data_IF_891928940347
#
_entry.id   IF_891928940347
#
_cell.length_a   1.000
_cell.length_b   1.000
_cell.length_c   1.000
_cell.angle_alpha   90.00
_cell.angle_beta   90.00
_cell.angle_gamma   90.00
#
_symmetry.space_group_name_H-M   'P 1'
#
loop_
_entity.id
_entity.type
_entity.pdbx_description
1 polymer ?
#
# COMPACT_ATOMS: atom_id res chain seq x y z
N UNK A 1 34.41 -23.30 -77.84
CA UNK A 1 33.79 -24.19 -76.88
C UNK A 1 34.51 -23.91 -75.72
N UNK A 2 34.04 -23.65 -74.66
CA UNK A 2 34.72 -23.00 -73.54
C UNK A 2 34.12 -23.37 -72.17
N UNK A 3 34.93 -24.58 -71.35
CA UNK A 3 34.16 -25.52 -70.14
C UNK A 3 34.02 -24.41 -68.96
N UNK A 4 33.42 -23.80 -68.68
CA UNK A 4 33.55 -22.79 -67.02
C UNK A 4 33.73 -24.42 -65.95
N UNK A 5 34.84 -24.02 -65.33
CA UNK A 5 34.42 -25.09 -63.90
C UNK A 5 34.09 -24.04 -63.09
N UNK A 6 33.01 -24.66 -61.99
CA UNK A 6 32.67 -23.60 -61.03
C UNK A 6 33.23 -24.35 -59.42
N UNK A 7 34.33 -23.60 -58.85
CA UNK A 7 34.89 -23.94 -57.40
C UNK A 7 33.68 -23.76 -56.53
N UNK A 8 32.73 -24.62 -55.65
CA UNK A 8 32.54 -24.12 -54.76
C UNK A 8 33.09 -24.05 -53.39
N UNK A 9 33.61 -22.88 -52.79
CA UNK A 9 34.02 -22.80 -51.71
C UNK A 9 32.85 -23.27 -50.80
N UNK A 10 32.82 -23.75 -49.73
CA UNK A 10 32.38 -24.23 -48.97
C UNK A 10 32.78 -23.49 -47.17
N UNK A 11 31.70 -22.07 -46.96
CA UNK A 11 32.66 -21.54 -45.58
C UNK A 11 31.79 -22.40 -44.46
N UNK A 12 32.67 -22.81 -44.05
CA UNK A 12 32.14 -23.29 -42.28
C UNK A 12 32.26 -22.05 -41.73
N UNK A 13 30.98 -21.74 -41.44
CA UNK A 13 30.59 -21.06 -39.46
C UNK A 13 30.58 -21.89 -38.73
N UNK A 14 31.83 -22.04 -37.89
CA UNK A 14 31.81 -22.73 -37.24
C UNK A 14 30.81 -21.05 -35.72
N UNK A 15 29.65 -22.17 -35.54
CA UNK A 15 28.95 -21.51 -34.39
C UNK A 15 29.37 -21.79 -32.63
N UNK A 16 30.51 -21.34 -32.20
CA UNK A 16 30.66 -21.18 -30.97
C UNK A 16 29.51 -21.01 -30.23
N UNK A 17 28.79 -22.03 -29.73
CA UNK A 17 27.57 -22.09 -28.40
C UNK A 17 28.40 -21.99 -27.34
N UNK A 18 28.21 -20.22 -27.25
CA UNK A 18 28.68 -20.22 -26.07
C UNK A 18 27.63 -20.64 -24.85
N UNK A 19 28.22 -21.73 -24.49
CA UNK A 19 27.42 -21.82 -23.25
C UNK A 19 27.20 -21.18 -22.12
N UNK A 20 26.36 -20.25 -21.88
CA UNK A 20 25.97 -19.40 -20.55
C UNK A 20 26.28 -20.92 -19.42
N UNK A 21 27.24 -20.41 -18.31
CA UNK A 21 27.28 -21.15 -17.58
C UNK A 21 26.11 -21.65 -16.59
N UNK A 22 25.16 -22.72 -16.79
CA UNK A 22 24.14 -23.01 -15.97
C UNK A 22 23.85 -22.41 -14.77
N UNK A 23 23.05 -21.53 -14.74
CA UNK A 23 22.59 -21.51 -12.77
C UNK A 23 22.41 -22.59 -11.82
N UNK A 24 23.51 -22.58 -11.05
CA UNK A 24 23.21 -23.28 -9.66
C UNK A 24 21.88 -23.36 -9.58
N UNK A 25 21.66 -24.50 -9.30
CA UNK A 25 19.76 -24.07 -9.08
C UNK A 25 20.09 -23.81 -7.35
N UNK A 26 19.35 -22.99 -6.77
CA UNK A 26 19.11 -22.39 -5.61
C UNK A 26 18.70 -23.39 -4.73
N UNK A 27 19.78 -23.71 -3.72
CA UNK A 27 19.66 -24.94 -2.45
C UNK A 27 18.34 -24.03 -1.35
N UNK A 28 17.21 -23.99 -1.74
CA UNK A 28 16.22 -23.44 -1.08
C UNK A 28 16.75 -24.12 0.51
N UNK A 29 16.66 -25.47 0.84
CA UNK A 29 16.74 -26.12 2.33
C UNK A 29 17.87 -26.16 2.96
N UNK A 30 18.93 -25.81 2.33
CA UNK A 30 20.42 -25.08 3.12
C UNK A 30 19.51 -23.47 3.01
N UNK A 31 19.83 -22.74 2.57
CA UNK A 31 19.20 -21.30 2.62
C UNK A 31 18.34 -20.93 3.60
N UNK A 32 17.47 -21.83 4.16
CA UNK A 32 16.37 -21.85 5.15
C UNK A 32 17.01 -22.40 6.39
N UNK A 33 18.07 -23.21 6.05
CA UNK A 33 18.53 -23.24 7.85
C UNK A 33 19.68 -22.66 7.93
N UNK A 34 20.24 -21.71 7.17
CA UNK A 34 21.33 -20.62 7.26
C UNK A 34 20.38 -19.30 7.63
N UNK A 35 19.62 -19.42 6.86
CA UNK A 35 18.23 -17.59 7.55
C UNK A 35 17.56 -18.23 8.74
N UNK A 36 17.48 -19.15 9.19
CA UNK A 36 16.44 -19.35 10.45
C UNK A 36 17.66 -19.18 11.66
N UNK A 37 19.14 -19.85 11.26
CA UNK A 37 20.12 -19.92 12.04
C UNK A 37 20.28 -18.05 12.42
N UNK A 38 20.47 -17.31 11.45
CA UNK A 38 20.74 -15.81 11.30
C UNK A 38 19.52 -15.07 12.29
N UNK A 39 18.31 -15.69 11.59
CA UNK A 39 17.31 -14.57 12.66
C UNK A 39 17.31 -14.93 14.08
N UNK A 40 17.76 -16.76 14.50
CA UNK A 40 17.27 -16.73 15.95
C UNK A 40 18.55 -15.52 17.01
N UNK A 41 19.94 -15.79 16.29
CA UNK A 41 20.24 -15.30 16.58
C UNK A 41 19.71 -13.92 17.10
N UNK A 42 19.69 -13.04 15.38
CA UNK A 42 19.35 -11.70 16.04
C UNK A 42 17.97 -11.84 17.00
N UNK A 43 16.88 -12.68 17.24
CA UNK A 43 15.81 -12.32 17.40
C UNK A 43 15.76 -11.77 18.76
N UNK A 44 16.90 -11.65 19.76
CA UNK A 44 16.58 -10.97 21.09
C UNK A 44 16.73 -9.17 20.70
N UNK A 45 16.98 -9.32 19.76
CA UNK A 45 17.85 -7.90 19.50
C UNK A 45 16.53 -7.13 18.35
N UNK A 46 16.19 -7.73 17.51
CA UNK A 46 14.87 -7.94 16.62
C UNK A 46 13.71 -7.26 17.53
N UNK A 47 13.42 -8.41 18.64
CA UNK A 47 12.17 -8.82 19.90
C UNK A 47 12.19 -7.16 20.47
N UNK A 48 13.62 -6.64 20.95
CA UNK A 48 13.37 -5.22 21.58
C UNK A 48 13.55 -4.19 20.74
N UNK A 49 13.74 -4.38 19.47
CA UNK A 49 13.73 -2.80 18.81
C UNK A 49 11.97 -2.94 18.19
N UNK A 50 11.44 -4.31 18.09
CA UNK A 50 9.52 -4.43 18.17
C UNK A 50 9.45 -3.57 19.16
N UNK A 51 9.53 -3.87 21.12
CA UNK A 51 8.75 -3.40 21.47
C UNK A 51 9.23 -1.79 21.99
N UNK A 52 10.03 -1.53 21.47
CA UNK A 52 10.54 0.07 21.77
C UNK A 52 9.80 1.07 20.59
N UNK A 53 9.90 -0.14 19.13
CA UNK A 53 8.60 0.93 18.70
C UNK A 53 7.51 0.73 18.89
N UNK A 54 7.33 0.20 19.29
CA UNK A 54 5.60 -0.20 19.79
C UNK A 54 5.08 0.76 20.60
N UNK A 55 6.43 1.10 22.02
CA UNK A 55 6.15 1.74 23.29
C UNK A 55 5.98 2.97 22.47
N UNK A 56 6.60 3.58 21.41
CA UNK A 56 6.87 5.11 20.75
C UNK A 56 6.63 4.95 20.13
N UNK A 57 5.14 4.98 19.17
CA UNK A 57 4.60 5.31 17.93
C UNK A 57 4.51 6.65 17.39
N UNK A 58 4.79 6.90 16.35
CA UNK A 58 4.33 7.88 15.83
C UNK A 58 3.36 8.27 14.32
N UNK A 59 2.89 9.01 14.80
CA UNK A 59 1.38 9.09 13.35
C UNK A 59 2.31 9.71 12.12
N UNK A 60 1.45 9.70 10.97
CA UNK A 60 2.02 9.83 9.97
C UNK A 60 2.26 11.65 8.97
N UNK A 61 3.60 11.34 8.69
CA UNK A 61 4.87 12.65 8.53
C UNK A 61 5.41 13.41 9.93
N UNK A 62 4.97 12.61 11.14
CA UNK A 62 5.94 12.87 11.99
C UNK A 62 6.88 11.98 12.76
N UNK A 63 7.17 10.75 12.19
CA UNK A 63 8.00 9.65 12.19
C UNK A 63 9.02 10.01 12.32
N UNK A 64 9.35 10.87 13.01
CA UNK A 64 11.35 11.39 13.01
C UNK A 64 11.82 10.55 14.06
N UNK A 65 11.20 10.15 15.34
CA UNK A 65 12.42 9.33 16.01
C UNK A 65 12.31 8.37 15.58
N UNK A 66 11.04 7.59 15.00
CA UNK A 66 11.32 6.40 14.44
C UNK A 66 12.19 6.15 12.97
N UNK A 67 12.11 7.24 12.04
CA UNK A 67 12.86 6.97 10.98
C UNK A 67 14.63 7.26 11.35
N UNK A 68 14.71 7.63 12.41
CA UNK A 68 16.03 8.17 13.34
C UNK A 68 16.51 7.16 13.61
N UNK A 69 15.61 6.34 14.37
CA UNK A 69 16.46 4.50 14.46
C UNK A 69 16.39 3.94 13.52
N UNK A 70 15.10 3.51 12.62
CA UNK A 70 15.79 2.64 11.49
C UNK A 70 16.94 3.06 10.65
N UNK A 71 17.03 4.23 10.77
CA UNK A 71 18.22 4.86 9.85
C UNK A 71 19.51 4.21 10.96
N UNK A 72 19.72 4.29 11.95
CA UNK A 72 20.78 3.89 12.63
C UNK A 72 21.28 2.73 12.63
N UNK A 73 19.78 1.68 12.83
CA UNK A 73 20.24 -0.01 12.54
C UNK A 73 20.57 -0.24 11.39
N UNK A 74 20.16 0.90 10.12
CA UNK A 74 20.81 0.16 9.12
C UNK A 74 22.29 0.75 8.30
N UNK A 75 22.35 2.12 8.92
CA UNK A 75 23.74 2.38 8.99
C UNK A 75 24.49 1.00 10.00
N UNK A 76 24.01 0.21 10.81
CA UNK A 76 25.25 -0.42 11.45
C UNK A 76 25.10 -1.74 10.64
N UNK A 77 24.47 -2.10 9.78
CA UNK A 77 24.39 -3.02 9.14
C UNK A 77 25.13 -2.93 7.60
N UNK A 78 25.76 -1.58 7.55
CA UNK A 78 26.57 -1.03 6.22
C UNK A 78 25.71 -0.33 5.07
N UNK A 79 24.64 -0.47 4.99
CA UNK A 79 23.84 0.38 4.44
C UNK A 79 24.06 1.91 4.22
N UNK A 80 24.11 2.34 2.72
CA UNK A 80 24.23 3.89 2.79
C UNK A 80 22.99 4.24 3.07
N UNK A 81 22.62 5.58 3.96
CA UNK A 81 21.20 5.71 4.56
C UNK A 81 21.25 7.35 3.97
N UNK A 82 20.11 7.71 3.49
CA UNK A 82 19.41 8.94 3.27
C UNK A 82 17.83 9.06 3.75
N UNK A 83 18.21 10.14 4.92
CA UNK A 83 16.91 10.23 5.63
C UNK A 83 16.21 11.08 4.88
N UNK A 84 14.61 11.47 5.29
CA UNK A 84 14.11 13.11 5.18
C UNK A 84 13.43 12.58 3.20
N UNK A 85 13.62 11.47 2.95
CA UNK A 85 13.03 11.36 1.64
C UNK A 85 11.37 11.43 1.62
N UNK A 86 10.71 12.28 0.90
CA UNK A 86 9.09 12.44 1.52
C UNK A 86 9.01 12.59 2.74
N UNK A 87 9.56 13.65 3.25
CA UNK A 87 9.23 14.26 4.59
C UNK A 87 10.06 13.31 5.53
N UNK A 88 9.69 12.48 6.25
CA UNK A 88 10.20 11.64 7.27
C UNK A 88 10.91 10.53 7.03
N UNK A 89 10.64 10.12 5.65
CA UNK A 89 10.73 8.82 5.03
C UNK A 89 12.64 8.88 4.94
N UNK A 90 13.04 7.34 4.46
CA UNK A 90 14.62 7.02 4.62
C UNK A 90 14.49 6.04 3.15
N UNK A 91 15.42 6.30 2.69
CA UNK A 91 16.05 5.01 1.57
C UNK A 91 17.82 4.93 1.86
N UNK A 92 17.63 3.23 2.14
CA UNK A 92 18.85 2.66 2.44
C UNK A 92 19.67 1.99 1.26
N UNK A 93 20.86 2.42 1.02
CA UNK A 93 21.53 1.45 -0.38
C UNK A 93 22.22 0.67 0.00
N UNK A 94 22.65 -0.52 -0.20
CA UNK A 94 24.04 -1.63 -0.17
C UNK A 94 23.92 -2.18 -1.40
N UNK A 95 25.03 -1.85 -2.20
CA UNK A 95 25.79 -2.48 -3.25
C UNK A 95 26.58 -3.61 -3.08
N UNK A 96 26.31 -4.77 -4.07
CA UNK A 96 26.96 -5.79 -4.06
C UNK A 96 27.38 -6.31 -5.47
N UNK A 97 28.22 -5.59 -5.94
CA UNK A 97 28.55 -5.61 -7.48
C UNK A 97 27.12 -5.29 -8.79
N UNK A 98 27.53 -6.03 -9.71
CA UNK A 98 26.30 -5.87 -10.83
C UNK A 98 25.34 -6.46 -10.71
N UNK A 99 24.92 -5.87 -10.89
CA UNK A 99 23.11 -6.95 -10.92
C UNK A 99 21.73 -6.01 -10.65
N UNK A 100 20.18 -6.78 -10.56
CA UNK A 100 19.47 -5.89 -10.41
C UNK A 100 19.20 -5.73 -9.16
N UNK A 101 18.50 -4.18 -9.17
CA UNK A 101 18.23 -3.56 -8.03
C UNK A 101 16.71 -3.95 -7.41
N UNK A 102 16.80 -4.28 -5.67
CA UNK A 102 15.53 -4.92 -5.20
C UNK A 102 14.90 -3.90 -4.15
N UNK A 103 14.32 -3.50 -4.75
CA UNK A 103 13.45 -2.56 -3.59
C UNK A 103 13.06 -3.56 -2.32
N UNK A 104 12.90 -2.98 -1.34
CA UNK A 104 11.88 -3.99 0.02
C UNK A 104 11.55 -2.88 1.01
N UNK A 105 10.21 -2.77 1.14
CA UNK A 105 9.81 -1.53 1.98
C UNK A 105 8.91 -1.67 3.01
N UNK A 106 9.36 -0.75 4.30
CA UNK A 106 8.49 -0.88 5.32
C UNK A 106 7.78 0.43 5.70
N UNK A 107 6.47 0.23 6.05
CA UNK A 107 5.99 1.71 6.55
C UNK A 107 6.54 2.23 8.04
N UNK A 108 6.24 3.63 8.24
CA UNK A 108 7.33 3.90 9.88
C UNK A 108 5.80 4.28 10.82
N UNK A 109 4.62 4.65 10.26
CA UNK A 109 3.67 5.37 10.96
C UNK A 109 2.58 4.61 11.79
N UNK A 110 2.00 5.14 13.08
CA UNK A 110 0.84 4.74 13.34
C UNK A 110 -0.05 5.49 13.42
N UNK A 111 -1.59 5.00 13.89
CA UNK A 111 -2.31 5.37 14.35
C UNK A 111 -3.08 6.32 15.25
N UNK A 112 -3.39 7.36 15.64
CA UNK A 112 -4.10 8.11 16.48
C UNK A 112 -5.04 7.85 16.75
N UNK A 113 -5.00 6.39 17.85
CA UNK A 113 -5.47 5.68 18.86
C UNK A 113 -5.23 5.12 20.06
N UNK A 114 -5.81 4.91 20.90
CA UNK A 114 -5.85 4.44 22.48
C UNK A 114 -5.63 2.90 22.06
N UNK A 115 -4.34 2.60 22.64
CA UNK A 115 -4.12 0.95 22.65
C UNK A 115 -4.77 0.35 23.93
N UNK A 116 -5.40 -0.64 23.74
CA UNK A 116 -5.81 -1.37 24.74
C UNK A 116 -5.91 -2.75 25.14
N UNK A 117 -4.55 -3.31 24.51
CA UNK A 117 -3.56 -4.67 24.67
C UNK A 117 -3.66 -5.25 26.11
N UNK A 118 -3.10 -3.72 26.85
CA UNK A 118 -2.56 -4.39 28.47
C UNK A 118 -0.90 -5.20 28.18
N UNK A 119 -0.39 -4.76 27.14
CA UNK A 119 0.94 -5.15 26.93
C UNK A 119 1.79 -4.57 28.08
N UNK A 120 3.10 -4.99 28.54
CA UNK A 120 4.01 -4.38 29.80
C UNK A 120 4.44 -3.28 28.77
N UNK A 121 4.67 -3.70 27.56
CA UNK A 121 5.09 -2.49 26.60
C UNK A 121 4.46 -1.93 25.61
N UNK A 122 2.99 -1.98 26.26
CA UNK A 122 1.64 -1.25 25.45
C UNK A 122 2.54 0.29 25.52
N UNK A 123 1.81 1.61 24.62
CA UNK A 123 1.80 2.52 24.09
C UNK A 123 1.08 3.27 24.90
N UNK A 124 1.76 4.38 25.65
CA UNK A 124 1.18 5.15 26.59
C UNK A 124 1.52 6.57 25.82
N UNK A 125 1.74 7.48 24.91
CA UNK A 125 2.70 8.24 24.10
C UNK A 125 1.00 9.32 23.86
N UNK A 126 1.68 9.97 23.49
CA UNK A 126 0.22 11.17 23.09
C UNK A 126 0.90 12.21 22.06
N UNK A 127 0.06 12.42 20.72
CA UNK A 127 0.36 13.77 20.00
C UNK A 127 -0.35 14.79 19.68
N UNK A 128 -0.15 15.92 18.94
CA UNK A 128 -1.14 16.81 18.54
C UNK A 128 -1.52 16.15 17.25
N UNK A 129 -3.02 16.12 17.14
CA UNK A 129 -3.49 15.03 15.78
C UNK A 129 -4.77 16.59 15.85
N UNK A 130 -4.83 17.02 14.62
CA UNK A 130 -5.94 17.30 14.30
C UNK A 130 -6.30 18.67 15.26
N UNK A 131 -5.32 18.97 15.95
CA UNK A 131 -5.64 20.65 17.15
C UNK A 131 -5.48 20.06 18.42
N UNK A 132 -5.68 18.59 18.40
CA UNK A 132 -6.54 17.57 19.87
C UNK A 132 -5.36 17.03 20.28
N UNK A 133 -5.07 17.02 21.57
CA UNK A 133 -4.01 15.99 22.05
C UNK A 133 -4.54 13.77 22.15
N UNK A 134 -4.24 13.34 21.33
CA UNK A 134 -4.72 12.26 20.76
C UNK A 134 -3.71 11.00 21.16
N UNK A 135 -4.13 9.83 22.00
CA UNK A 135 -3.39 8.95 21.91
C UNK A 135 -2.80 7.99 20.95
N UNK A 136 -2.01 7.77 20.58
CA UNK A 136 -1.09 6.82 19.53
C UNK A 136 -0.71 5.80 19.65
N UNK A 137 -0.95 4.51 18.81
CA UNK A 137 -0.61 3.16 18.90
C UNK A 137 -0.74 2.95 17.73
N UNK A 138 0.73 1.45 17.43
CA UNK A 138 0.77 0.36 16.11
C UNK A 138 -0.41 -0.22 15.94
N UNK A 139 -1.50 -0.28 16.10
CA UNK A 139 -2.60 -0.83 15.39
C UNK A 139 -2.75 -1.63 14.00
N UNK A 140 -1.76 -1.05 13.19
CA UNK A 140 -1.85 -1.97 11.73
C UNK A 140 -0.44 -2.95 11.87
N UNK A 141 0.31 -3.02 12.68
CA UNK A 141 1.51 -4.06 12.91
C UNK A 141 3.08 -3.23 12.26
N UNK A 142 3.24 -1.92 11.88
CA UNK A 142 4.04 -1.30 10.91
C UNK A 142 5.01 -1.43 12.02
N UNK A 143 5.23 -1.60 13.36
CA UNK A 143 6.02 -2.15 14.58
C UNK A 143 6.52 -3.82 13.94
N UNK A 144 6.22 -4.18 13.35
CA UNK A 144 6.38 -5.44 13.17
C UNK A 144 7.01 -5.67 12.05
N UNK A 145 6.42 -4.71 10.66
CA UNK A 145 7.29 -4.83 9.42
C UNK A 145 8.52 -4.46 9.16
N UNK A 146 8.29 -2.69 10.46
CA UNK A 146 10.02 -2.32 10.69
C UNK A 146 10.96 -3.46 11.43
N UNK A 147 10.32 -4.09 12.31
CA UNK A 147 11.80 -5.26 12.65
C UNK A 147 12.11 -6.18 11.43
N UNK A 148 10.87 -6.46 11.11
CA UNK A 148 10.90 -7.78 9.95
C UNK A 148 12.05 -7.15 8.83
N UNK A 149 11.59 -5.90 8.92
CA UNK A 149 12.85 -4.94 7.64
C UNK A 149 14.13 -4.83 8.20
N UNK A 150 14.25 -4.43 9.06
CA UNK A 150 15.98 -4.68 9.75
C UNK A 150 16.47 -6.22 10.12
N UNK A 151 15.59 -6.85 10.39
CA UNK A 151 15.87 -8.59 9.91
C UNK A 151 16.50 -8.86 8.88
N UNK A 152 15.96 -8.49 7.75
CA UNK A 152 15.89 -8.92 6.25
C UNK A 152 17.35 -8.19 5.64
N UNK A 153 17.04 -6.58 6.14
CA UNK A 153 18.58 -6.27 5.76
C UNK A 153 19.70 -7.48 6.09
N UNK A 154 20.18 -7.06 7.67
CA UNK A 154 21.04 -8.05 8.26
C UNK A 154 21.06 -9.49 7.49
N UNK A 155 20.01 -9.84 7.49
CA UNK A 155 20.54 -11.51 6.72
C UNK A 155 20.94 -11.48 5.38
N UNK A 156 20.35 -10.68 4.55
CA UNK A 156 20.70 -10.28 3.12
C UNK A 156 22.48 -10.16 3.36
N UNK A 157 22.74 -9.06 3.87
CA UNK A 157 24.05 -8.60 4.22
C UNK A 157 25.18 -9.51 4.29
N UNK A 158 24.46 -10.36 5.55
CA UNK A 158 25.32 -11.58 6.25
C UNK A 158 24.96 -12.65 4.95
N UNK A 159 24.41 -12.62 4.25
CA UNK A 159 24.60 -13.34 2.82
C UNK A 159 25.13 -13.00 1.41
N UNK A 160 25.83 -11.59 1.80
CA UNK A 160 26.38 -11.08 0.54
C UNK A 160 27.05 -11.77 -0.16
N UNK A 161 27.95 -13.13 -0.46
CA UNK A 161 28.81 -14.14 -0.81
C UNK A 161 28.16 -14.48 -2.19
N UNK A 162 26.18 -14.71 -1.99
CA UNK A 162 25.46 -15.60 -2.61
C UNK A 162 24.55 -15.09 -3.37
N UNK A 163 24.75 -13.55 -3.61
CA UNK A 163 24.16 -12.78 -4.60
C UNK A 163 24.70 -11.54 -5.04
N UNK A 164 24.39 -10.68 -6.15
CA UNK A 164 24.94 -9.77 -6.68
C UNK A 164 23.80 -8.98 -7.00
N UNK A 165 23.91 -7.08 -7.16
CA UNK A 165 23.29 -6.50 -7.23
C UNK A 165 23.04 -5.37 -6.42
N UNK A 166 22.25 -4.52 -6.13
CA UNK A 166 21.80 -3.47 -5.55
C UNK A 166 20.80 -3.30 -4.56
N UNK A 167 20.72 -3.80 -2.93
CA UNK A 167 19.27 -3.58 -2.07
C UNK A 167 19.10 -2.20 -1.93
N UNK A 168 18.30 -1.79 -2.39
CA UNK A 168 16.96 -0.54 -1.86
C UNK A 168 16.30 -1.25 -1.06
N UNK A 169 16.42 -0.43 0.31
CA UNK A 169 15.68 -0.58 1.32
C UNK A 169 14.85 0.29 1.77
N UNK A 170 13.78 0.74 1.71
CA UNK A 170 12.56 2.32 2.05
C UNK A 170 12.40 1.60 3.14
N UNK A 171 12.00 3.48 3.78
CA UNK A 171 11.17 3.07 5.15
C UNK A 171 9.82 4.22 4.69
N UNK A 172 8.80 3.78 4.21
CA UNK A 172 7.84 4.67 3.96
C UNK A 172 7.15 5.43 5.13
N UNK A 173 6.97 7.34 5.53
CA UNK A 173 6.17 7.70 5.97
C UNK A 173 4.52 7.48 5.45
N UNK A 174 3.51 8.03 6.79
CA UNK A 174 2.13 8.24 5.95
C UNK A 174 1.48 7.11 5.30
N UNK A 175 1.70 6.41 5.64
CA UNK A 175 1.21 5.20 4.76
C UNK A 175 -0.46 5.02 4.91
N UNK A 176 -1.23 5.26 6.26
CA UNK A 176 -2.25 5.12 7.02
C UNK A 176 -2.96 6.48 6.58
N UNK A 177 -2.61 7.53 6.08
CA UNK A 177 -2.96 8.83 5.26
C UNK A 177 -2.67 8.69 3.73
N UNK A 178 -2.50 7.40 3.58
CA UNK A 178 -2.44 7.20 1.80
C UNK A 178 -1.58 8.22 0.85
N UNK A 179 -0.45 9.04 1.86
CA UNK A 179 0.09 9.55 0.99
C UNK A 179 1.41 9.78 1.15
N UNK A 180 2.43 9.08 2.18
CA UNK A 180 3.71 8.68 1.93
C UNK A 180 4.44 7.98 0.53
N UNK A 181 3.53 7.07 0.37
CA UNK A 181 4.19 6.48 -1.06
C UNK A 181 4.55 7.37 -2.12
N UNK A 182 3.82 8.13 -2.12
CA UNK A 182 3.45 9.59 -3.40
C UNK A 182 4.05 10.76 -2.83
N UNK A 183 4.64 11.16 -1.62
CA UNK A 183 5.54 11.96 -1.17
C UNK A 183 7.02 11.27 -1.21
N UNK A 184 7.21 10.43 -1.19
CA UNK A 184 8.58 9.73 -1.16
C UNK A 184 8.50 9.94 -3.04
N UNK A 185 8.13 9.45 -4.06
CA UNK A 185 8.28 9.96 -5.61
C UNK A 185 8.33 11.21 -5.59
N UNK A 186 7.08 12.02 -4.87
CA UNK A 186 7.36 13.39 -5.43
C UNK A 186 8.59 14.38 -4.93
N UNK A 187 9.63 13.49 -4.16
CA UNK A 187 10.76 14.40 -3.97
C UNK A 187 11.83 13.57 -4.61
N UNK A 188 11.55 12.75 -5.67
CA UNK A 188 12.47 12.21 -6.30
C UNK A 188 13.01 10.83 -6.20
N UNK A 189 12.19 10.03 -5.51
CA UNK A 189 12.82 8.63 -4.97
C UNK A 189 13.08 8.05 -6.19
N UNK A 190 12.85 7.77 -7.50
CA UNK A 190 13.52 6.87 -8.49
C UNK A 190 14.16 7.77 -9.73
N UNK A 191 14.30 9.43 -9.00
CA UNK A 191 14.91 10.02 -9.98
C UNK A 191 16.37 10.52 -9.37
N UNK A 192 16.66 10.44 -7.59
CA UNK A 192 17.86 10.45 -6.85
C UNK A 192 18.47 8.96 -6.63
N UNK A 193 17.59 8.22 -6.44
CA UNK A 193 18.25 6.67 -6.09
C UNK A 193 18.10 5.95 -7.78
N UNK A 194 18.54 4.87 -7.82
CA UNK A 194 18.32 3.82 -8.98
C UNK A 194 16.74 3.23 -8.75
N UNK A 195 15.85 3.27 -9.93
CA UNK A 195 14.98 2.94 -10.10
C UNK A 195 15.08 1.65 -9.75
N UNK A 196 14.35 0.97 -8.77
CA UNK A 196 14.19 -0.92 -8.73
C UNK A 196 13.66 -1.61 -9.99
N UNK A 197 14.19 -2.69 -9.87
CA UNK A 197 13.75 -4.11 -11.33
C UNK A 197 12.51 -4.94 -10.35
N UNK A 198 12.70 -4.88 -8.81
CA UNK A 198 11.42 -5.69 -8.57
C UNK A 198 11.49 -5.43 -7.34
N UNK A 199 10.23 -5.05 -6.95
CA UNK A 199 9.85 -4.83 -5.36
C UNK A 199 9.57 -5.56 -4.44
N UNK A 200 9.36 -5.66 -3.00
CA UNK A 200 8.97 -6.67 -2.32
C UNK A 200 8.00 -5.66 -1.12
N UNK A 201 7.23 -5.92 -0.67
CA UNK A 201 6.06 -5.42 0.34
C UNK A 201 5.48 -6.53 1.59
N UNK A 202 5.47 -6.06 2.61
CA UNK A 202 4.48 -7.78 3.39
C UNK A 202 3.64 -6.71 4.32
N UNK A 203 2.61 -7.25 4.63
CA UNK A 203 1.73 -6.81 5.55
C UNK A 203 1.67 -8.19 6.62
N UNK A 204 1.34 -7.81 8.04
CA UNK A 204 0.74 -8.43 8.85
C UNK A 204 -0.72 -8.56 8.81
N UNK A 205 -1.51 -9.74 9.73
CA UNK A 205 -2.92 -10.10 9.50
C UNK A 205 -3.40 -10.79 10.94
N UNK A 206 -4.81 -11.03 10.56
CA UNK A 206 -4.89 -12.03 11.09
C UNK A 206 -5.28 -13.39 10.47
N UNK A 207 -4.21 -13.76 10.20
CA UNK A 207 -4.06 -15.00 9.48
C UNK A 207 -3.16 -16.05 10.92
N UNK A 208 -3.65 -17.37 10.48
CA UNK A 208 -2.99 -18.83 11.59
C UNK A 208 -1.01 -18.57 11.38
N UNK A 209 -0.45 -17.97 12.31
CA UNK A 209 0.72 -18.27 12.75
C UNK A 209 1.66 -18.73 11.85
N UNK A 210 2.57 -18.24 11.18
CA UNK A 210 3.76 -18.77 10.62
C UNK A 210 2.89 -19.03 8.63
N UNK A 211 2.13 -18.78 8.51
CA UNK A 211 1.47 -18.80 7.50
C UNK A 211 1.98 -17.41 6.47
N UNK A 212 2.25 -17.88 4.92
CA UNK A 212 2.04 -16.94 4.47
C UNK A 212 0.99 -16.93 3.03
N UNK A 213 0.89 -16.03 2.77
CA UNK A 213 -0.27 -15.29 1.90
C UNK A 213 0.05 -14.46 1.30
N UNK A 214 -0.39 -14.94 -0.25
CA UNK A 214 -0.45 -13.82 -1.63
C UNK A 214 -1.41 -14.09 -2.69
N UNK A 215 -1.44 -13.19 -3.55
CA UNK A 215 -2.02 -13.27 -5.00
C UNK A 215 -1.56 -12.89 -6.30
N UNK A 216 -1.68 -13.45 -7.12
CA UNK A 216 -1.48 -12.93 -8.45
C UNK A 216 -2.31 -11.61 -8.60
N UNK A 217 -1.97 -10.82 -9.43
CA UNK A 217 -2.82 -9.73 -10.06
C UNK A 217 -3.44 -8.95 -8.64
N UNK A 218 -4.59 -8.51 -8.80
CA UNK A 218 -5.02 -7.85 -8.30
C UNK A 218 -5.02 -7.89 -6.59
N UNK A 219 -4.33 -7.25 -5.76
CA UNK A 219 -3.76 -7.77 -4.19
C UNK A 219 -5.19 -7.07 -3.15
N UNK A 220 -5.20 -5.72 -3.60
CA UNK A 220 -6.12 -4.51 -2.81
C UNK A 220 -6.77 -4.36 -3.41
N UNK A 221 -7.53 -3.14 -2.73
CA UNK A 221 -8.75 -2.38 -3.89
C UNK A 221 -8.48 -1.19 -3.69
N UNK A 222 -9.00 -0.42 -4.66
CA UNK A 222 -8.56 1.27 -5.51
C UNK A 222 -9.62 1.97 -4.14
N UNK A 223 -8.95 2.97 -3.50
CA UNK A 223 -9.73 4.04 -2.66
C UNK A 223 -10.16 5.38 -3.11
N UNK A 224 -11.26 5.72 -3.05
CA UNK A 224 -11.99 6.92 -3.55
C UNK A 224 -12.58 7.94 -1.95
N UNK A 225 -12.04 8.81 -2.11
CA UNK A 225 -13.23 9.74 -1.23
C UNK A 225 -14.62 10.01 -1.73
N UNK A 226 -15.53 10.37 -0.92
CA UNK A 226 -16.71 10.67 -1.35
C UNK A 226 -17.36 12.24 -0.26
N UNK A 227 -17.11 13.26 -0.89
CA UNK A 227 -17.64 14.30 -0.33
C UNK A 227 -18.17 15.45 -0.98
N UNK A 228 -19.54 15.45 -0.40
CA UNK A 228 -20.89 15.69 -1.86
C UNK A 228 -21.54 16.60 -0.58
N UNK A 229 -21.25 18.26 -0.74
CA UNK A 229 -22.61 18.76 -0.34
C UNK A 229 -22.98 19.04 -0.92
N UNK A 230 -24.56 18.93 -0.62
CA UNK A 230 -25.92 19.26 -0.80
C UNK A 230 -26.31 20.99 -0.31
N UNK A 231 -26.55 21.54 -1.56
CA UNK A 231 -26.78 23.23 -1.54
C UNK A 231 -28.52 23.01 -0.82
N UNK A 232 -29.26 24.38 -0.04
CA UNK A 232 -30.31 24.19 -0.08
C UNK A 232 -30.72 25.92 0.33
N UNK A 233 -32.12 26.19 0.43
CA UNK A 233 -32.54 27.08 1.25
C UNK A 233 -33.33 26.86 2.54
N UNK A 234 -32.66 27.21 3.72
CA UNK A 234 -32.46 27.28 4.95
C UNK A 234 -33.94 28.03 5.92
N UNK A 235 -34.39 27.77 6.58
CA UNK A 235 -35.35 28.75 7.48
C UNK A 235 -36.20 27.56 8.51
N UNK A 236 -37.77 28.31 9.13
CA UNK A 236 -37.77 27.45 10.10
C UNK A 236 -38.67 26.06 9.62
N UNK A 237 -38.80 25.30 10.52
CA UNK A 237 -39.07 23.66 10.49
C UNK A 237 -40.21 23.84 9.88
N UNK A 238 -40.96 24.65 10.84
CA UNK A 238 -42.39 24.61 10.73
C UNK A 238 -43.68 25.39 9.36
N UNK A 239 -42.33 25.76 8.73
CA UNK A 239 -43.01 26.99 6.74
C UNK A 239 -42.00 26.20 6.15
N UNK A 240 -41.87 24.70 5.80
CA UNK A 240 -41.08 23.97 4.94
C UNK A 240 -41.18 24.46 3.88
N UNK A 241 -42.30 25.20 2.94
CA UNK A 241 -42.70 25.41 1.61
C UNK A 241 -41.99 26.59 1.30
N UNK A 242 -41.61 26.79 2.22
CA UNK A 242 -40.53 28.65 2.41
C UNK A 242 -38.91 27.85 2.00
N UNK A 243 -38.90 26.35 2.11
CA UNK A 243 -37.28 26.07 2.47
C UNK A 243 -36.88 25.31 0.64
N UNK A 244 -35.16 24.71 0.52
CA UNK A 244 -35.21 23.80 0.25
C UNK A 244 -34.27 22.90 1.34
N UNK A 245 -34.76 21.77 1.91
CA UNK A 245 -34.13 21.02 2.41
C UNK A 245 -33.26 20.09 2.58
N UNK A 246 -31.55 20.75 2.73
CA UNK A 246 -30.61 19.21 1.87
C UNK A 246 -30.43 18.36 2.73
N UNK A 247 -31.15 18.17 4.14
CA UNK A 247 -30.57 17.20 4.68
C UNK A 247 -31.80 16.34 4.46
N UNK A 248 -32.87 16.73 4.08
CA UNK A 248 -33.75 15.61 3.22
C UNK A 248 -32.96 15.03 1.57
N UNK A 249 -32.52 16.17 1.27
CA UNK A 249 -32.06 15.84 -0.33
C UNK A 249 -30.36 14.78 0.01
N UNK A 250 -29.99 15.47 0.98
CA UNK A 250 -28.71 14.37 1.51
C UNK A 250 -29.06 12.75 2.16
N UNK A 251 -29.81 12.64 2.67
CA UNK A 251 -30.37 11.37 3.21
C UNK A 251 -30.92 10.47 2.01
N UNK A 252 -31.69 11.51 1.03
CA UNK A 252 -32.34 10.68 0.24
C UNK A 252 -30.72 10.38 -1.26
N UNK A 253 -29.98 10.93 -1.37
CA UNK A 253 -28.36 9.98 -2.06
C UNK A 253 -28.65 9.28 -0.93
N UNK A 254 -27.95 9.25 0.40
CA UNK A 254 -27.70 7.65 0.68
C UNK A 254 -28.44 6.67 0.90
N UNK A 255 -29.94 7.05 0.24
CA UNK A 255 -30.76 5.56 0.01
C UNK A 255 -30.21 5.56 -1.63
N UNK A 256 -30.08 6.38 -2.37
CA UNK A 256 -30.74 6.11 -3.80
C UNK A 256 -29.02 5.93 -4.27
N UNK A 257 -28.38 6.05 -3.63
CA UNK A 257 -26.88 5.87 -4.65
C UNK A 257 -26.71 4.44 -4.55
N UNK A 258 -27.07 3.79 -3.58
CA UNK A 258 -26.67 2.24 -3.59
C UNK A 258 -27.44 1.21 -4.50
N UNK A 259 -28.28 2.03 -5.29
CA UNK A 259 -29.00 1.40 -6.78
C UNK A 259 -27.63 1.80 -7.50
N UNK A 260 -26.37 2.62 -7.28
CA UNK A 260 -25.12 2.06 -8.52
C UNK A 260 -24.83 0.96 -8.29
N UNK A 261 -24.57 0.35 -6.49
CA UNK A 261 -24.21 -1.12 -6.21
C UNK A 261 -24.99 -2.08 -6.93
N UNK A 262 -25.99 -2.04 -6.60
CA UNK A 262 -27.16 -3.07 -7.35
C UNK A 262 -27.56 -3.40 -8.32
N UNK A 263 -27.47 -2.37 -9.03
CA UNK A 263 -28.72 -2.31 -10.19
C UNK A 263 -27.43 -1.89 -11.59
N UNK A 264 -26.59 -0.87 -11.58
CA UNK A 264 -25.56 -0.56 -12.77
C UNK A 264 -23.71 -1.03 -12.46
N UNK A 265 -23.40 -1.27 -11.21
CA UNK A 265 -22.29 -2.61 -11.35
C UNK A 265 -22.63 -3.63 -11.50
N UNK A 266 -21.44 -5.09 -12.62
CA UNK A 266 -21.90 -6.21 -12.74
C UNK A 266 -21.97 -6.66 -11.14
N UNK A 267 -23.05 -7.61 -10.74
CA UNK A 267 -23.06 -7.95 -9.83
C UNK A 267 -21.51 -8.82 -9.51
N UNK A 268 -20.84 -9.00 -10.35
CA UNK A 268 -19.70 -10.59 -10.03
C UNK A 268 -18.76 -9.71 -9.68
N UNK A 269 -18.93 -8.32 -9.73
CA UNK A 269 -17.38 -7.61 -9.45
C UNK A 269 -17.89 -7.04 -8.27
N UNK A 270 -16.48 -7.12 -7.49
CA UNK A 270 -16.20 -5.86 -6.11
C UNK A 270 -16.70 -4.76 -6.60
N UNK A 271 -17.34 -3.85 -5.50
CA UNK A 271 -17.40 -2.48 -5.30
C UNK A 271 -18.28 -1.97 -4.42
N UNK A 272 -17.79 -0.92 -3.39
CA UNK A 272 -18.67 -0.73 -2.27
C UNK A 272 -18.92 0.74 -2.31
N UNK A 273 -20.16 1.50 -1.66
CA UNK A 273 -19.74 2.69 -1.68
C UNK A 273 -19.98 2.48 -0.17
N UNK A 274 -19.73 3.10 0.85
CA UNK A 274 -20.14 3.49 2.37
C UNK A 274 -20.29 4.90 2.38
N UNK A 275 -21.05 5.67 3.63
CA UNK A 275 -21.47 6.53 3.81
C UNK A 275 -21.49 6.37 5.18
N UNK A 276 -20.05 6.91 5.63
CA UNK A 276 -19.90 7.07 7.03
C UNK A 276 -20.60 8.17 8.09
N UNK A 277 -20.80 9.48 7.21
CA UNK A 277 -21.30 10.77 8.36
C UNK A 277 -22.12 11.25 7.08
N UNK A 278 -23.24 12.25 8.22
CA UNK A 278 -23.93 13.34 6.90
C UNK A 278 -23.94 14.16 8.38
N UNK A 279 -23.39 15.65 7.89
CA UNK A 279 -23.86 16.85 8.88
C UNK A 279 -24.29 17.49 7.89
N UNK A 280 -25.35 18.30 8.65
CA UNK A 280 -26.56 19.28 8.41
C UNK A 280 -27.31 19.46 9.73
N UNK A 281 -27.34 21.01 9.68
CA UNK A 281 -28.22 21.35 10.42
C UNK A 281 -27.47 21.46 12.65
N UNK A 282 -28.10 22.24 13.21
CA UNK A 282 -27.75 22.59 14.72
C UNK A 282 -29.01 22.11 15.55
N UNK A 283 -30.28 22.57 15.35
CA UNK A 283 -31.29 22.35 16.04
C UNK A 283 -32.28 21.61 14.95
N UNK A 284 -33.35 21.15 15.84
CA UNK A 284 -34.55 20.18 15.37
C UNK A 284 -35.50 21.17 14.87
N UNK A 285 -36.11 22.37 14.79
CA UNK A 285 -36.81 23.08 14.24
C UNK A 285 -36.40 24.07 13.40
N UNK A 286 -34.83 24.24 12.78
CA UNK A 286 -34.30 24.99 11.77
C UNK A 286 -33.88 24.11 10.41
N UNK A 287 -34.48 24.88 9.31
CA UNK A 287 -33.55 23.64 8.16
C UNK A 287 -32.44 24.40 7.61
N UNK A 288 -31.26 23.69 7.51
CA UNK A 288 -30.00 24.55 7.31
C UNK A 288 -29.89 25.15 5.71
N UNK A 289 -28.76 25.82 5.33
CA UNK A 289 -28.54 26.30 3.95
C UNK A 289 -28.18 25.09 3.39
N UNK A 290 -26.54 23.71 3.95
CA UNK A 290 -26.44 22.84 3.05
C UNK A 290 -26.40 21.58 4.20
N UNK A 291 -25.82 20.61 3.33
CA UNK A 291 -25.51 19.16 3.89
C UNK A 291 -24.47 18.38 3.39
N UNK A 292 -23.13 18.02 4.41
CA UNK A 292 -22.24 17.51 3.32
C UNK A 292 -22.30 16.23 4.15
N UNK A 293 -22.56 15.23 2.90
CA UNK A 293 -22.65 13.76 2.80
C UNK A 293 -21.16 13.59 2.91
N UNK A 294 -20.22 12.30 3.66
CA UNK A 294 -19.11 12.04 3.26
C UNK A 294 -18.57 10.40 3.66
N UNK A 295 -18.02 10.02 2.58
CA UNK A 295 -18.35 8.77 2.29
C UNK A 295 -16.87 7.80 2.03
N UNK A 296 -16.72 6.81 1.73
CA UNK A 296 -15.61 6.13 0.60
C UNK A 296 -16.51 5.37 -0.17
N UNK A 297 -15.50 4.95 -1.21
CA UNK A 297 -15.55 4.02 -2.32
C UNK A 297 -14.53 3.12 -2.76
N UNK A 298 -15.45 1.83 -2.77
CA UNK A 298 -13.93 0.80 -2.89
C UNK A 298 -14.19 -0.35 -4.20
N UNK A 299 -13.07 -0.56 -4.75
CA UNK A 299 -13.20 -1.11 -6.16
C UNK A 299 -11.71 -2.25 -6.51
N UNK A 300 -11.78 -3.15 -7.23
CA UNK A 300 -10.66 -3.90 -7.72
C UNK A 300 -10.41 -2.97 -9.18
N UNK A 301 -11.24 -3.45 -9.72
CA UNK A 301 -11.28 -3.21 -11.37
C UNK A 301 -11.15 -1.50 -11.77
N UNK A 302 -10.13 -1.34 -12.81
CA UNK A 302 -10.58 0.56 -13.59
C UNK A 302 -11.79 1.07 -14.16
N UNK A 303 -12.35 0.00 -14.76
CA UNK A 303 -13.60 0.32 -15.56
C UNK A 303 -14.97 0.21 -14.71
N UNK A 304 -14.59 -1.06 -13.06
CA UNK A 304 -15.85 -0.92 -12.38
C UNK A 304 -16.13 0.78 -11.93
N UNK A 305 -14.75 1.14 -11.57
CA UNK A 305 -14.62 2.00 -10.53
C UNK A 305 -15.59 3.40 -11.21
N UNK A 306 -14.72 3.71 -12.49
CA UNK A 306 -15.22 4.69 -13.60
C UNK A 306 -16.20 4.51 -13.80
N UNK A 307 -17.50 3.59 -13.91
CA UNK A 307 -19.07 3.25 -13.74
C UNK A 307 -19.72 3.85 -12.41
N UNK A 308 -18.47 3.41 -11.61
CA UNK A 308 -19.62 3.65 -9.92
C UNK A 308 -19.01 5.10 -9.71
N UNK A 309 -18.31 5.58 -10.41
CA UNK A 309 -17.91 7.03 -10.04
C UNK A 309 -19.15 7.90 -10.70
N UNK A 310 -19.00 7.51 -12.05
CA UNK A 310 -20.29 8.08 -12.56
C UNK A 310 -21.60 8.48 -11.95
N UNK A 311 -21.69 6.89 -11.92
CA UNK A 311 -23.17 6.70 -11.01
C UNK A 311 -23.45 7.41 -10.22
N UNK A 312 -22.61 7.58 -8.69
CA UNK A 312 -22.25 8.63 -8.07
C UNK A 312 -22.79 9.98 -8.00
N UNK A 313 -21.99 10.67 -9.24
CA UNK A 313 -21.77 11.39 -9.52
C UNK A 313 -23.41 12.12 -10.18
N UNK A 314 -23.90 10.96 -10.86
CA UNK A 314 -25.18 11.54 -11.50
C UNK A 314 -26.27 10.97 -10.59
N UNK A 315 -26.32 10.68 -9.50
CA UNK A 315 -27.22 10.00 -8.42
C UNK A 315 -27.34 11.54 -7.63
N UNK A 316 -26.34 12.14 -7.12
CA UNK A 316 -25.89 13.40 -6.62
C UNK A 316 -26.82 14.33 -7.05
N UNK A 317 -26.33 14.72 -8.84
CA UNK A 317 -26.90 15.35 -9.78
C UNK A 317 -28.77 15.24 -9.23
N UNK A 318 -29.07 14.23 -9.60
CA UNK A 318 -30.26 14.03 -9.56
C UNK A 318 -31.27 14.01 -8.50
N UNK A 319 -31.01 13.66 -7.44
CA UNK A 319 -31.81 14.10 -6.00
C UNK A 319 -31.43 15.77 -5.69
N UNK A 320 -30.52 16.52 -5.92
CA UNK A 320 -30.36 17.90 -6.10
C UNK A 320 -31.64 18.50 -6.88
N UNK A 321 -31.74 18.04 -8.04
CA UNK A 321 -32.59 18.40 -9.09
C UNK A 321 -34.04 18.06 -8.83
N UNK A 322 -34.39 16.80 -8.11
CA UNK A 322 -36.01 16.67 -7.44
C UNK A 322 -36.40 17.41 -6.49
N UNK A 323 -35.26 18.16 -6.04
CA UNK A 323 -35.98 19.09 -4.82
C UNK A 323 -35.83 20.56 -5.43
N UNK A 324 -35.26 20.96 -6.86
CA UNK A 324 -35.39 22.15 -7.32
C UNK A 324 -34.02 22.88 -7.03
N UNK A 325 -33.37 22.13 -6.48
CA UNK A 325 -31.70 22.66 -5.32
C UNK A 325 -30.92 22.81 -6.53
N UNK A 326 -29.97 23.73 -6.16
CA UNK A 326 -28.63 24.06 -6.92
C UNK A 326 -28.01 22.93 -6.81
N UNK A 327 -27.33 22.83 -7.86
CA UNK A 327 -26.57 21.80 -8.17
C UNK A 327 -25.40 21.12 -7.11
N UNK A 328 -25.10 20.07 -6.26
CA UNK A 328 -24.13 20.16 -5.32
C UNK A 328 -22.46 20.32 -6.21
N UNK A 329 -22.16 20.63 -5.05
CA UNK A 329 -20.78 20.52 -4.43
C UNK A 329 -19.72 18.70 -4.51
N UNK A 330 -19.61 18.29 -5.81
CA UNK A 330 -18.93 16.74 -5.66
C UNK A 330 -17.68 16.74 -5.82
N UNK A 331 -16.39 16.09 -4.63
CA UNK A 331 -15.77 16.12 -4.64
C UNK A 331 -15.47 14.48 -4.51
N UNK A 332 -15.04 13.34 -5.17
CA UNK A 332 -14.64 12.31 -5.43
C UNK A 332 -12.81 11.96 -5.42
N UNK A 333 -12.40 11.97 -4.38
CA UNK A 333 -10.47 12.26 -4.18
C UNK A 333 -10.27 11.02 -4.49
N UNK A 334 -9.34 10.97 -5.29
CA UNK A 334 -8.74 9.74 -5.83
C UNK A 334 -7.72 9.65 -4.88
N UNK A 335 -7.66 8.16 -3.97
CA UNK A 335 -7.12 7.77 -3.07
C UNK A 335 -6.26 6.79 -3.49
N UNK A 336 -5.85 5.49 -3.04
CA UNK A 336 -4.85 4.63 -3.29
C UNK A 336 -5.37 4.26 -4.51
N UNK A 337 -4.93 3.51 -5.33
CA UNK A 337 -5.18 2.89 -6.45
C UNK A 337 -4.59 1.14 -5.86
N UNK A 338 -5.32 -0.01 -6.48
CA UNK A 338 -4.95 -0.79 -6.54
C UNK A 338 -4.33 -1.80 -6.42
N UNK A 339 -3.32 -2.50 -5.65
CA UNK A 339 -1.76 -2.86 -5.60
C UNK A 339 -1.97 -4.25 -6.71
N UNK A 340 -1.33 -4.25 -7.55
CA UNK A 340 -1.24 -5.40 -8.78
C UNK A 340 0.05 -6.08 -8.66
N UNK A 341 0.36 -7.61 -7.76
CA UNK A 341 1.25 -8.36 -7.85
C UNK A 341 1.35 -9.09 -9.50
N UNK A 342 2.71 -8.42 -9.58
CA UNK A 342 3.31 -9.20 -10.92
C UNK A 342 2.96 -10.49 -11.11
N UNK A 343 2.78 -10.73 -11.90
CA UNK A 343 2.82 -12.33 -12.15
C UNK A 343 4.15 -12.96 -12.47
N UNK A 344 4.83 -12.53 -13.02
CA UNK A 344 6.21 -13.40 -13.33
C UNK A 344 7.19 -13.07 -12.13
N UNK A 345 6.61 -11.93 -11.20
CA UNK A 345 7.38 -11.90 -10.07
C UNK A 345 7.15 -12.54 -9.03
N UNK A 346 6.01 -12.75 -8.76
CA UNK A 346 5.04 -13.99 -7.90
C UNK A 346 5.35 -15.24 -8.34
N UNK A 347 4.95 -15.84 -9.58
CA UNK A 347 5.81 -17.19 -9.74
C UNK A 347 7.13 -17.69 -9.68
N UNK A 348 8.16 -16.56 -9.55
CA UNK A 348 9.63 -16.63 -9.08
C UNK A 348 9.64 -16.82 -7.67
N UNK A 349 8.95 -15.77 -6.78
CA UNK A 349 8.96 -15.95 -5.21
C UNK A 349 8.19 -17.71 -4.88
N UNK A 350 6.89 -17.85 -5.49
CA UNK A 350 6.34 -19.32 -5.26
C UNK A 350 6.71 -19.90 -5.29
N UNK A 351 7.65 -20.59 -6.08
CA UNK A 351 8.83 -21.60 -6.10
C UNK A 351 9.76 -21.95 -4.84
N UNK A 352 10.09 -20.63 -4.90
CA UNK A 352 10.87 -20.39 -3.07
C UNK A 352 10.10 -20.00 -2.13
N UNK A 353 8.62 -19.76 -2.31
CA UNK A 353 7.82 -20.16 -0.69
C UNK A 353 7.48 -21.19 -0.45
N UNK A 354 6.96 -21.95 -2.24
CA UNK A 354 6.60 -23.58 -1.67
C UNK A 354 7.55 -24.34 -1.32
N UNK A 355 9.08 -24.38 -1.79
CA UNK A 355 9.86 -25.01 -1.14
C UNK A 355 10.59 -24.71 0.14
N UNK A 356 10.46 -23.99 0.71
CA UNK A 356 10.86 -23.01 2.02
C UNK A 356 9.88 -23.55 3.37
N UNK A 357 7.99 -22.84 2.73
CA UNK A 357 6.92 -23.35 3.78
C UNK A 357 6.14 -24.51 3.28
N UNK A 358 6.16 -24.74 2.65
CA UNK A 358 5.58 -25.85 2.07
C UNK A 358 4.00 -25.92 2.15
N UNK A 359 3.12 -26.45 2.70
CA UNK A 359 1.59 -25.87 2.73
C UNK A 359 1.21 -25.18 4.13
N UNK A 360 2.13 -23.96 4.75
CA UNK A 360 1.55 -22.76 5.12
C UNK A 360 1.59 -21.95 4.26
N UNK A 361 1.88 -22.01 2.76
CA UNK A 361 1.49 -21.31 1.92
C UNK A 361 0.18 -21.19 1.60
N UNK A 362 -0.26 -19.91 1.35
CA UNK A 362 -1.86 -19.70 1.06
C UNK A 362 -2.10 -18.78 -0.37
N UNK A 363 -2.71 -18.82 -1.60
CA UNK A 363 -3.57 -17.51 -2.28
C UNK A 363 -4.45 -17.44 -1.26
N UNK A 364 -5.01 -15.94 -1.51
CA UNK A 364 -6.00 -15.33 -0.81
C UNK A 364 -6.88 -14.89 -1.80
N UNK A 365 -8.11 -14.51 -1.22
CA UNK A 365 -9.08 -13.11 -2.45
C UNK A 365 -8.36 -11.70 -2.35
N UNK A 366 -8.78 -11.41 -2.75
CA UNK A 366 -8.43 -9.46 -2.74
C UNK A 366 -8.57 -9.16 -1.53
N UNK A 367 -7.60 -8.36 -1.05
CA UNK A 367 -8.30 -7.63 0.03
C UNK A 367 -8.87 -6.32 -0.20
N UNK A 368 -10.24 -6.45 0.57
CA UNK A 368 -10.66 -4.74 0.39
C UNK A 368 -10.35 -3.70 1.02
N UNK A 369 -9.20 -3.94 2.17
CA UNK A 369 -8.49 -2.61 1.86
C UNK A 369 -7.99 -2.02 1.03
N UNK A 370 -7.19 -0.69 1.41
CA UNK A 370 -5.95 -0.02 0.50
C UNK A 370 -4.80 0.22 0.90
N UNK A 371 -3.77 0.47 0.27
CA UNK A 371 -2.36 0.53 0.33
C UNK A 371 -1.74 1.48 -0.69
N UNK A 372 -1.23 2.23 -0.40
CA UNK A 372 0.14 3.08 -1.00
C UNK A 372 0.87 2.80 -1.92
N UNK A 373 1.46 1.44 -1.50
CA UNK A 373 2.17 0.92 -2.26
C UNK A 373 2.13 0.73 -3.82
N UNK A 374 0.95 1.05 -3.66
CA UNK A 374 0.48 0.62 -5.08
C UNK A 374 1.24 2.23 -5.91
N UNK A 375 1.58 3.24 -5.82
CA UNK A 375 2.05 4.09 -6.04
C UNK A 375 3.37 3.78 -7.04
N UNK A 376 3.99 3.11 -6.28
CA UNK A 376 5.47 2.38 -6.82
C UNK A 376 5.11 1.42 -7.72
N UNK A 377 4.12 0.53 -7.52
CA UNK A 377 3.82 -0.51 -8.88
C UNK A 377 3.41 0.45 -9.85
N UNK A 378 2.48 1.53 -9.55
CA UNK A 378 1.97 2.47 -10.91
C UNK A 378 3.09 3.31 -11.62
N UNK A 379 4.29 2.98 -10.32
CA UNK A 379 5.32 3.76 -11.24
C UNK A 379 6.30 3.21 -11.96
N UNK A 380 5.86 1.72 -12.14
CA UNK A 380 6.41 0.50 -13.16
C UNK A 380 7.61 -0.24 -12.24
N UNK A 381 7.48 -0.59 -11.12
CA UNK A 381 8.02 -1.19 -10.75
C UNK A 381 7.46 -2.94 -10.20
N UNK A 382 8.08 -3.93 -11.00
CA UNK A 382 7.52 -4.76 -10.72
C UNK A 382 7.17 -5.87 -9.33
N UNK A 383 6.12 -5.95 -8.67
CA UNK A 383 6.36 -6.04 -7.15
C UNK A 383 5.54 -7.06 -6.95
N UNK A 384 5.69 -7.75 -5.69
CA UNK A 384 4.95 -8.88 -5.05
C UNK A 384 4.59 -8.52 -3.33
N UNK A 385 3.94 -7.77 -3.10
CA UNK A 385 2.93 -7.66 -1.83
C UNK A 385 2.28 -8.89 -1.00
N UNK A 386 2.51 -9.50 -0.06
CA UNK A 386 2.19 -10.08 0.32
C UNK A 386 1.76 -10.29 1.81
N UNK A 387 1.02 -11.04 2.37
CA UNK A 387 0.92 -10.75 3.88
C UNK A 387 0.98 -12.13 4.20
N UNK A 388 1.54 -12.12 5.95
CA UNK A 388 2.43 -12.86 6.91
C UNK A 388 1.03 -13.18 8.21
#
# INVERSE_FOLDING_TARGET
MMRFTKSLLASVALCSLLSLPARAELDVAKLKTTIEASVENDYPKLDALYKDLHAHPEIAFQEVKTAAKLAAEMRAIGFEVTEQVGKTGLVAIYKNGDGPTIMVRTELDALPMEEKTGLPYASHDTTNWNGRETPVAHSCGHDIHMASWVGTAKTLVGLKDQWHGTLMFIAQPAEEEIAGAKAMLDDGLFTRFPKPDVGFALHDGASAYGTVSYRVGIGSSNQDGLFIRFHGRGGHGAMPQNTIDPVMIAARFVVDVQSVISREKDPTEFGVVSIGAIHGGTAGNIIPDNALVVGTIRTFKPEVRTKMLAGIERTAKAVAAMADAPPPDINLDAGAKAVVNDPAVVATAEKVLKAAFGDKIRTTPPNTTSEDYSEYVNAGVPSMFFNI
#
